data_IF_626138920967
#
_entry.id   IF_626138920967
#
_cell.length_a   1.000
_cell.length_b   1.000
_cell.length_c   1.000
_cell.angle_alpha   90.00
_cell.angle_beta   90.00
_cell.angle_gamma   90.00
#
_symmetry.space_group_name_H-M   'P 1'
#
loop_
_entity.id
_entity.type
_entity.pdbx_description
1 polymer ?
#
# COMPACT_ATOMS: atom_id res chain seq x y z
N UNK A 1 48.80 20.79 3.75
CA UNK A 1 47.75 20.02 2.55
C UNK A 1 46.69 19.36 3.24
N UNK A 2 47.03 18.13 4.34
CA UNK A 2 46.22 17.71 5.31
C UNK A 2 45.32 18.08 6.10
N UNK A 3 45.26 19.13 6.33
CA UNK A 3 44.00 19.95 6.78
C UNK A 3 42.74 20.58 5.84
N UNK A 4 43.20 20.94 4.75
CA UNK A 4 41.94 20.77 3.62
C UNK A 4 41.76 19.66 3.02
N UNK A 5 42.21 18.42 3.20
CA UNK A 5 41.77 17.35 2.55
C UNK A 5 40.60 16.69 3.64
N UNK A 6 40.95 16.41 4.57
CA UNK A 6 40.12 16.77 5.83
C UNK A 6 38.82 17.35 5.67
N UNK A 7 39.15 18.81 6.11
CA UNK A 7 37.73 19.54 5.89
C UNK A 7 36.88 19.08 4.26
N UNK A 8 37.52 18.93 3.37
CA UNK A 8 37.19 18.66 2.27
C UNK A 8 35.73 17.44 2.84
N UNK A 9 36.94 16.04 3.06
CA UNK A 9 35.68 14.96 3.18
C UNK A 9 35.05 14.76 4.27
N UNK A 10 35.21 15.99 5.20
CA UNK A 10 33.96 16.13 6.17
C UNK A 10 32.77 16.97 5.83
N UNK A 11 32.59 18.04 4.50
CA UNK A 11 31.84 18.35 4.10
C UNK A 11 30.96 17.66 2.74
N UNK A 12 31.80 16.82 2.63
CA UNK A 12 30.79 15.13 1.72
C UNK A 12 29.85 14.72 2.33
N UNK A 13 30.73 14.11 3.77
CA UNK A 13 30.04 13.72 4.39
C UNK A 13 28.73 14.23 5.44
N UNK A 14 28.75 15.53 5.00
CA UNK A 14 27.48 16.56 5.58
C UNK A 14 26.72 16.50 4.23
N UNK A 15 26.85 16.92 3.15
CA UNK A 15 26.30 16.73 1.94
C UNK A 15 25.49 15.56 2.04
N UNK A 16 26.02 14.40 2.14
CA UNK A 16 25.12 13.25 1.96
C UNK A 16 24.36 12.87 3.39
N UNK A 17 24.71 13.37 4.75
CA UNK A 17 23.73 13.51 6.13
C UNK A 17 22.52 14.21 5.14
N UNK A 18 22.71 15.93 4.78
CA UNK A 18 21.78 16.20 4.36
C UNK A 18 20.57 15.80 3.58
N UNK A 19 21.12 15.00 2.21
CA UNK A 19 20.85 14.02 1.14
C UNK A 19 19.45 13.06 2.01
N UNK A 20 20.43 12.09 3.03
CA UNK A 20 19.60 11.59 3.82
C UNK A 20 18.62 11.68 4.84
N UNK A 21 18.45 13.35 5.47
CA UNK A 21 17.89 13.71 6.09
C UNK A 21 16.29 14.53 5.15
N UNK A 22 16.71 14.74 4.14
CA UNK A 22 15.20 14.86 3.50
C UNK A 22 15.19 13.73 2.80
N UNK A 23 15.80 12.71 2.43
CA UNK A 23 14.97 10.98 2.67
C UNK A 23 14.09 10.71 3.58
N UNK A 24 14.84 10.76 4.90
CA UNK A 24 14.10 10.31 6.13
C UNK A 24 13.02 11.12 6.51
N UNK A 25 12.69 12.69 6.09
CA UNK A 25 11.63 13.49 6.26
C UNK A 25 10.72 13.12 5.32
N UNK A 26 10.84 12.50 4.20
CA UNK A 26 9.79 11.85 3.07
C UNK A 26 9.50 10.60 3.65
N UNK A 27 10.41 9.51 4.11
CA UNK A 27 9.59 8.36 4.54
C UNK A 27 9.17 8.49 5.81
N UNK A 28 9.35 9.16 6.50
CA UNK A 28 8.92 9.26 8.12
C UNK A 28 7.27 10.57 8.07
N UNK A 29 7.43 11.47 7.69
CA UNK A 29 6.48 12.36 7.77
C UNK A 29 5.05 11.59 6.59
N UNK A 30 5.65 10.99 5.46
CA UNK A 30 4.95 10.41 4.01
C UNK A 30 4.27 8.92 4.33
N UNK A 31 4.58 7.80 5.36
CA UNK A 31 4.29 7.15 5.64
C UNK A 31 3.36 6.18 5.12
N UNK A 32 1.98 7.19 5.00
CA UNK A 32 0.86 6.58 4.78
C UNK A 32 0.07 7.31 3.50
N UNK A 33 0.94 8.63 3.30
CA UNK A 33 0.15 9.51 2.18
C UNK A 33 1.20 9.88 0.74
N UNK A 34 0.89 10.13 0.30
CA UNK A 34 1.52 10.42 -1.01
C UNK A 34 1.71 12.28 -0.42
N UNK A 35 2.53 12.89 -0.87
CA UNK A 35 2.89 14.23 -0.97
C UNK A 35 2.07 15.17 -1.95
N UNK A 36 1.47 14.80 -2.71
CA UNK A 36 0.83 15.77 -3.74
C UNK A 36 -0.87 15.66 -2.67
N UNK A 37 -1.28 14.12 -2.77
CA UNK A 37 -2.59 14.17 -1.79
C UNK A 37 -2.60 15.31 -0.55
N UNK A 38 -1.49 15.39 -0.07
CA UNK A 38 -1.49 15.50 1.27
C UNK A 38 -1.36 16.95 1.31
N UNK A 39 -0.55 17.83 0.21
CA UNK A 39 -0.93 19.10 0.04
C UNK A 39 -1.92 19.53 -0.40
N UNK A 40 -2.65 18.76 -1.50
CA UNK A 40 -4.22 19.40 -1.76
C UNK A 40 -5.65 19.60 -0.78
N UNK A 41 -5.04 18.80 0.43
CA UNK A 41 -6.22 18.71 1.45
C UNK A 41 -6.00 19.55 2.45
N UNK A 42 -4.37 19.98 2.67
CA UNK A 42 -4.34 21.15 3.19
C UNK A 42 -4.35 22.48 3.02
N UNK A 43 -4.60 22.46 1.60
CA UNK A 43 -4.82 23.76 1.11
C UNK A 43 -6.67 23.80 0.69
N UNK A 44 -6.85 22.97 0.52
CA UNK A 44 -8.63 23.25 0.75
C UNK A 44 -9.06 22.78 1.79
N UNK A 45 -8.60 22.56 3.28
CA UNK A 45 -8.93 22.63 4.59
C UNK A 45 -9.95 21.38 4.54
N UNK A 46 -9.88 20.32 4.01
CA UNK A 46 -10.37 18.88 4.19
C UNK A 46 -9.93 18.36 5.45
N UNK A 47 -9.65 18.35 6.68
CA UNK A 47 -9.41 17.88 7.58
C UNK A 47 -9.60 16.56 7.68
N UNK A 48 -9.69 15.67 6.73
CA UNK A 48 -10.37 14.24 6.97
C UNK A 48 -8.59 13.24 6.51
N UNK A 49 -8.71 12.72 7.49
CA UNK A 49 -7.45 12.12 7.23
C UNK A 49 -8.01 11.17 8.54
N UNK A 50 -6.50 10.09 8.55
CA UNK A 50 -5.98 9.07 9.69
C UNK A 50 -4.96 9.88 10.86
N UNK A 51 -5.67 10.50 12.18
CA UNK A 51 -5.12 10.53 12.96
C UNK A 51 -5.79 9.81 13.71
N UNK A 52 -4.37 9.00 14.43
CA UNK A 52 -4.79 8.52 15.51
C UNK A 52 -3.23 9.04 16.72
N UNK A 53 -3.75 8.40 17.80
CA UNK A 53 -2.55 8.71 18.59
C UNK A 53 -2.14 7.33 19.99
N UNK A 54 -1.11 6.55 19.57
CA UNK A 54 -1.02 5.50 20.97
C UNK A 54 -0.17 6.70 21.55
N UNK A 55 -0.67 5.93 22.95
CA UNK A 55 0.44 6.13 24.21
C UNK A 55 0.87 4.89 24.60
N UNK A 56 -0.02 3.96 24.73
CA UNK A 56 0.41 2.36 25.40
C UNK A 56 1.56 2.12 25.07
N UNK A 57 2.96 1.89 25.19
CA UNK A 57 3.61 1.40 25.09
C UNK A 57 3.69 -0.26 24.53
N UNK A 58 4.40 0.16 23.86
CA UNK A 58 4.66 -2.02 23.10
C UNK A 58 2.84 -2.58 22.11
N UNK A 59 2.31 -1.55 22.77
CA UNK A 59 0.93 -1.85 22.27
C UNK A 59 1.11 -2.19 20.35
N UNK A 60 1.75 -1.45 19.94
CA UNK A 60 1.75 -1.34 18.14
C UNK A 60 2.60 -2.59 17.79
N UNK A 61 3.71 -2.73 18.61
CA UNK A 61 5.31 -3.67 18.67
C UNK A 61 4.36 -5.07 18.61
N UNK A 62 3.11 -5.24 19.92
CA UNK A 62 2.68 -6.42 19.29
C UNK A 62 1.65 -6.75 18.85
N UNK A 63 0.66 -5.75 18.19
CA UNK A 63 0.19 -5.87 16.80
C UNK A 63 1.00 -6.62 15.57
N UNK A 64 2.16 -5.65 15.62
CA UNK A 64 3.26 -5.68 14.10
C UNK A 64 3.72 -7.16 15.07
N UNK A 65 4.02 -7.94 15.87
CA UNK A 65 4.53 -8.90 16.09
C UNK A 65 3.21 -10.28 15.76
N UNK A 66 2.17 -10.01 16.19
CA UNK A 66 1.30 -11.14 15.38
C UNK A 66 0.91 -11.09 14.48
N UNK A 67 0.95 -9.57 13.57
CA UNK A 67 0.95 -9.89 11.83
C UNK A 67 2.08 -10.74 11.51
N UNK A 68 3.12 -10.82 12.06
CA UNK A 68 3.94 -11.85 12.12
C UNK A 68 3.92 -13.56 11.76
N UNK A 69 3.06 -13.58 12.85
CA UNK A 69 2.59 -15.45 12.86
C UNK A 69 1.32 -15.56 12.59
N UNK A 70 1.32 -14.55 11.88
CA UNK A 70 -0.61 -14.81 11.51
C UNK A 70 -0.81 -14.55 9.85
N UNK A 71 0.37 -15.07 9.26
CA UNK A 71 0.62 -15.03 7.83
C UNK A 71 1.25 -13.77 7.06
N UNK A 72 1.02 -12.74 7.87
CA UNK A 72 1.33 -10.96 7.52
C UNK A 72 2.71 -10.96 7.75
N UNK A 73 3.95 -11.99 7.67
CA UNK A 73 5.06 -11.53 8.05
C UNK A 73 5.85 -10.38 7.43
N UNK A 74 6.15 -10.26 6.13
CA UNK A 74 6.75 -9.11 5.56
C UNK A 74 5.89 -7.76 6.03
N UNK A 75 4.96 -7.76 6.41
CA UNK A 75 4.07 -6.60 6.84
C UNK A 75 4.39 -5.90 8.56
N UNK A 76 4.62 -7.22 8.96
CA UNK A 76 4.73 -6.81 10.73
C UNK A 76 6.37 -6.70 10.81
N UNK A 77 7.18 -7.08 9.89
CA UNK A 77 8.83 -7.34 9.91
C UNK A 77 9.41 -5.33 9.54
N UNK A 78 8.21 -5.13 8.49
CA UNK A 78 8.60 -4.16 7.44
C UNK A 78 8.40 -2.76 8.39
N UNK A 79 7.27 -2.75 9.51
CA UNK A 79 6.92 -1.98 10.05
C UNK A 79 7.84 -2.08 11.31
N UNK A 80 8.08 -2.58 11.90
CA UNK A 80 9.13 -2.94 13.28
C UNK A 80 10.45 -2.91 12.84
N UNK A 81 10.86 -3.17 11.73
CA UNK A 81 12.37 -3.22 11.53
C UNK A 81 12.95 -2.01 10.09
N UNK A 82 11.92 -1.58 9.66
CA UNK A 82 12.23 -0.28 8.55
C UNK A 82 12.38 1.05 9.74
N UNK A 83 11.48 0.77 11.23
CA UNK A 83 11.19 2.13 11.77
C UNK A 83 13.04 2.29 12.40
N UNK A 84 13.02 1.12 12.81
CA UNK A 84 14.32 0.82 13.56
C UNK A 84 15.36 1.15 12.70
N UNK A 85 15.64 0.28 11.43
CA UNK A 85 16.89 0.51 10.25
C UNK A 85 16.69 2.40 9.79
N UNK A 86 15.34 3.05 9.81
CA UNK A 86 15.64 4.30 8.63
C UNK A 86 15.86 5.41 9.67
N UNK A 87 16.13 4.93 11.47
CA UNK A 87 16.94 6.51 11.95
C UNK A 87 18.25 5.82 11.99
N UNK A 88 18.81 4.24 12.16
CA UNK A 88 20.04 3.90 12.36
C UNK A 88 21.33 4.91 11.48
N UNK A 89 21.21 4.97 10.11
CA UNK A 89 22.00 6.58 9.51
C UNK A 89 21.89 7.61 10.27
N UNK A 90 20.95 7.87 10.99
CA UNK A 90 20.93 9.55 11.65
C UNK A 90 22.05 9.12 12.86
N UNK A 91 21.79 7.93 13.74
CA UNK A 91 22.45 7.96 14.72
C UNK A 91 24.03 7.91 14.46
N UNK A 92 24.71 7.16 13.35
CA UNK A 92 25.77 7.12 12.79
C UNK A 92 26.18 8.48 12.55
N UNK A 93 25.65 9.16 11.98
CA UNK A 93 26.16 10.77 11.21
C UNK A 93 26.77 11.70 12.48
N UNK A 94 25.48 11.46 13.42
CA UNK A 94 25.34 12.69 14.13
C UNK A 94 27.04 12.46 15.02
N UNK A 95 27.19 11.03 15.13
CA UNK A 95 28.52 10.83 16.15
C UNK A 95 29.72 10.58 15.47
N UNK A 96 29.62 10.95 13.75
CA UNK A 96 30.77 11.02 12.88
C UNK A 96 30.86 12.69 12.76
N UNK A 97 30.19 13.43 12.46
CA UNK A 97 29.66 14.58 12.18
C UNK A 97 30.06 15.89 13.76
N UNK A 98 29.86 14.71 14.39
CA UNK A 98 29.82 16.18 15.83
C UNK A 98 30.25 15.12 17.42
N UNK A 99 31.54 15.73 17.80
CA UNK A 99 31.99 15.38 18.41
C UNK A 99 31.37 15.47 20.26
N UNK A 100 30.20 16.14 19.92
CA UNK A 100 29.24 15.93 21.27
C UNK A 100 28.82 14.49 21.59
N UNK A 101 27.92 14.10 19.97
CA UNK A 101 27.55 13.06 20.09
C UNK A 101 28.00 11.54 20.06
N UNK A 102 29.29 11.59 20.65
CA UNK A 102 30.03 10.22 20.67
C UNK A 102 29.83 9.71 22.23
N UNK A 103 29.00 9.95 23.04
CA UNK A 103 27.92 9.10 24.22
C UNK A 103 26.89 8.34 23.65
N UNK A 104 26.63 6.93 24.28
CA UNK A 104 25.37 6.48 23.72
C UNK A 104 24.20 7.71 24.12
N UNK A 105 24.08 7.71 25.85
CA UNK A 105 22.92 8.84 26.41
C UNK A 105 22.82 10.26 25.25
N UNK A 106 23.76 10.92 24.97
CA UNK A 106 24.02 11.63 24.48
C UNK A 106 23.27 11.58 22.83
N UNK A 107 23.39 10.51 22.24
CA UNK A 107 22.68 10.34 20.85
C UNK A 107 21.41 9.83 20.92
N UNK A 108 20.89 8.86 21.56
CA UNK A 108 19.77 8.86 22.59
C UNK A 108 18.91 9.59 22.64
N UNK A 109 19.67 10.66 23.75
CA UNK A 109 18.31 11.74 23.90
C UNK A 109 17.78 12.86 22.34
N UNK A 110 19.29 13.16 21.99
CA UNK A 110 19.22 13.78 20.32
C UNK A 110 17.95 12.80 19.65
N UNK A 111 18.29 11.47 19.80
CA UNK A 111 16.96 10.45 18.65
C UNK A 111 15.85 10.91 19.15
N UNK A 112 15.57 10.70 20.33
CA UNK A 112 14.21 10.76 20.92
C UNK A 112 13.45 11.86 20.46
N UNK A 113 14.44 13.22 20.75
CA UNK A 113 13.90 14.06 20.40
C UNK A 113 13.29 14.78 19.10
N UNK A 114 14.38 14.16 18.73
CA UNK A 114 14.16 13.72 16.81
C UNK A 114 12.89 13.26 16.37
N UNK A 115 13.20 12.32 17.15
CA UNK A 115 11.46 11.02 17.06
C UNK A 115 10.31 11.66 17.30
N UNK A 116 10.03 12.58 18.40
CA UNK A 116 9.20 13.11 19.01
C UNK A 116 9.14 14.11 18.20
N UNK A 117 9.63 15.15 17.74
CA UNK A 117 9.24 15.71 16.91
C UNK A 117 8.96 14.88 15.63
N UNK A 118 9.40 14.38 14.86
CA UNK A 118 8.63 13.69 13.61
C UNK A 118 6.82 12.85 14.25
N UNK A 119 7.12 12.77 15.22
CA UNK A 119 5.37 12.31 15.63
C UNK A 119 4.82 13.31 16.03
N UNK A 120 4.96 14.58 16.32
CA UNK A 120 4.48 15.90 16.68
C UNK A 120 3.72 16.48 15.50
N UNK A 121 5.20 16.24 14.20
CA UNK A 121 4.59 16.67 12.75
C UNK A 121 3.57 16.01 11.97
N UNK A 122 3.51 14.48 12.31
CA UNK A 122 3.02 13.47 11.83
C UNK A 122 1.12 13.52 12.10
N UNK A 123 1.01 14.39 13.31
CA UNK A 123 -0.79 14.16 14.12
C UNK A 123 -0.37 15.48 14.13
N UNK A 124 -0.02 16.52 14.30
CA UNK A 124 -0.40 18.05 14.15
C UNK A 124 -0.64 18.25 12.16
N UNK A 125 0.03 17.87 11.50
CA UNK A 125 0.02 18.19 10.11
C UNK A 125 -1.16 16.94 9.38
N UNK A 126 -1.85 15.95 10.25
CA UNK A 126 -2.94 14.98 9.84
C UNK A 126 -1.99 14.23 8.74
N UNK A 127 -1.04 14.13 8.95
CA UNK A 127 -0.30 12.81 8.08
C UNK A 127 0.00 11.19 8.37
N UNK A 128 -0.45 11.35 9.51
CA UNK A 128 -0.84 9.53 9.91
C UNK A 128 -0.76 9.63 11.26
N UNK A 129 -0.77 8.20 12.68
CA UNK A 129 -1.04 8.41 13.63
C UNK A 129 0.30 8.59 14.35
N UNK A 130 0.50 9.27 15.43
CA UNK A 130 1.47 9.35 16.62
C UNK A 130 1.81 8.08 17.30
N UNK A 131 2.55 7.49 17.37
CA UNK A 131 2.63 6.27 17.75
C UNK A 131 4.07 6.60 19.27
N UNK A 132 3.84 5.86 20.44
CA UNK A 132 4.96 6.34 21.08
C UNK A 132 5.80 4.82 20.95
N UNK A 133 5.92 3.77 19.83
CA UNK A 133 6.40 2.69 20.22
C UNK A 133 7.13 3.05 18.87
N UNK A 134 7.16 3.81 17.71
CA UNK A 134 7.72 4.62 17.02
C UNK A 134 8.80 5.07 17.26
N UNK A 135 8.60 6.24 18.18
CA UNK A 135 9.73 6.72 18.95
C UNK A 135 10.95 5.76 20.06
N UNK A 136 10.16 4.74 20.42
CA UNK A 136 11.15 3.78 20.79
C UNK A 136 11.96 2.92 19.97
N UNK A 137 11.05 2.51 18.87
CA UNK A 137 11.69 1.81 17.96
C UNK A 137 13.38 3.27 16.96
N UNK A 138 12.64 3.99 16.78
CA UNK A 138 13.85 5.16 16.18
C UNK A 138 14.82 5.29 17.59
N UNK A 139 14.61 5.29 18.51
CA UNK A 139 15.77 5.69 19.32
C UNK A 139 16.49 4.03 19.40
N UNK A 140 15.78 3.02 19.46
CA UNK A 140 17.11 2.02 19.30
C UNK A 140 17.50 1.87 17.71
N UNK A 141 17.33 2.40 16.60
CA UNK A 141 17.88 2.37 15.43
C UNK A 141 18.92 3.56 15.47
N UNK A 142 18.84 4.49 16.37
CA UNK A 142 20.07 5.47 16.80
C UNK A 142 20.60 5.03 17.42
N UNK A 143 20.81 4.30 18.44
CA UNK A 143 21.62 3.26 19.19
C UNK A 143 22.48 2.88 18.22
N UNK A 144 21.54 1.72 17.54
CA UNK A 144 22.27 0.94 16.36
C UNK A 144 23.19 1.68 15.61
N UNK A 145 23.09 2.48 14.61
CA UNK A 145 23.55 3.41 14.17
C UNK A 145 24.81 3.69 15.00
N UNK A 146 25.35 4.23 16.42
CA UNK A 146 26.17 4.68 17.08
C UNK A 146 27.05 3.93 17.43
N UNK A 147 26.57 2.33 17.69
CA UNK A 147 27.28 1.15 17.82
C UNK A 147 28.40 0.75 16.24
N UNK A 148 27.33 1.09 15.19
CA UNK A 148 28.01 1.19 13.96
C UNK A 148 29.06 2.58 13.90
N UNK A 149 29.13 3.64 14.20
CA UNK A 149 30.12 4.24 14.39
C UNK A 149 31.44 3.86 14.97
N UNK A 150 31.17 3.50 16.63
CA UNK A 150 31.69 2.63 17.51
C UNK A 150 32.85 1.88 16.76
N UNK A 151 32.11 1.05 15.68
CA UNK A 151 32.53 -0.03 15.40
C UNK A 151 33.60 0.42 14.06
N UNK A 152 33.30 1.03 13.47
CA UNK A 152 33.94 1.99 12.60
C UNK A 152 35.11 2.64 13.22
N UNK A 153 35.09 3.33 14.24
CA UNK A 153 36.31 3.93 14.54
C UNK A 153 37.49 2.56 15.25
N UNK A 154 37.15 1.58 15.76
CA UNK A 154 37.85 0.31 15.78
C UNK A 154 38.68 -0.35 14.43
N UNK A 155 37.94 0.35 13.40
CA UNK A 155 38.76 -0.75 11.93
C UNK A 155 39.59 0.47 11.60
N UNK A 156 39.54 1.88 11.73
CA UNK A 156 40.21 3.12 11.03
C UNK A 156 41.04 3.70 11.83
N UNK A 157 42.00 2.48 12.62
CA UNK A 157 43.00 3.07 13.08
C UNK A 157 43.14 4.32 13.84
N UNK A 158 41.46 4.67 14.72
CA UNK A 158 41.10 6.01 14.96
C UNK A 158 41.44 7.33 14.26
N UNK A 159 41.88 7.04 13.19
CA UNK A 159 42.26 8.34 11.98
C UNK A 159 41.16 8.91 11.58
N UNK A 160 40.15 10.28 11.80
CA UNK A 160 38.79 10.61 11.34
C UNK A 160 38.92 10.72 9.73
N UNK A 161 39.68 11.00 9.00
CA UNK A 161 40.03 11.00 7.35
C UNK A 161 39.69 9.44 6.78
N UNK A 162 40.15 8.56 7.67
CA UNK A 162 39.66 7.17 6.72
C UNK A 162 38.04 6.58 7.10
N UNK A 163 37.62 7.42 8.59
CA UNK A 163 36.19 7.88 8.71
C UNK A 163 35.43 7.88 7.66
N UNK A 164 35.66 9.34 6.86
CA UNK A 164 35.28 9.94 6.15
C UNK A 164 35.30 9.11 4.82
N UNK A 165 36.10 8.66 4.40
CA UNK A 165 36.39 8.17 3.28
C UNK A 165 35.59 6.83 3.40
N UNK A 166 36.21 5.99 3.96
CA UNK A 166 34.97 4.38 4.65
C UNK A 166 33.41 4.96 4.37
N UNK A 167 32.97 6.12 4.85
CA UNK A 167 31.60 6.12 5.00
C UNK A 167 31.03 6.70 3.24
N UNK A 168 31.96 7.55 2.57
CA UNK A 168 31.36 8.19 1.49
C UNK A 168 31.16 6.66 0.42
N UNK A 169 32.20 5.97 0.81
CA UNK A 169 32.49 4.40 -0.03
C UNK A 169 31.46 3.90 0.60
N UNK A 170 30.76 3.60 1.54
CA UNK A 170 29.27 3.21 2.00
C UNK A 170 28.68 3.99 1.68
N UNK A 171 28.33 4.87 2.00
CA UNK A 171 27.31 5.57 0.78
C UNK A 171 26.84 5.34 -0.37
N UNK A 172 27.71 5.68 -1.25
CA UNK A 172 27.95 5.10 -2.92
C UNK A 172 27.20 3.52 -2.64
N UNK A 173 27.89 3.12 -2.41
CA UNK A 173 27.60 1.26 -2.28
C UNK A 173 25.94 1.14 -2.24
N UNK A 174 25.79 1.38 -0.76
CA UNK A 174 24.37 1.89 -0.44
C UNK A 174 23.55 2.68 -1.44
N UNK A 175 23.44 3.69 -1.87
CA UNK A 175 23.23 4.20 -3.24
C UNK A 175 22.59 3.44 -4.17
N UNK A 176 23.44 2.75 -4.72
CA UNK A 176 23.80 1.60 -5.90
C UNK A 176 22.65 0.78 -5.79
N UNK A 177 22.82 -0.07 -4.39
CA UNK A 177 22.37 -1.08 -3.85
C UNK A 177 20.63 -0.76 -3.82
N UNK A 178 20.11 0.48 -3.14
CA UNK A 178 19.05 0.83 -3.19
C UNK A 178 18.07 0.67 -4.36
N UNK A 179 19.14 1.79 -5.54
CA UNK A 179 18.99 2.27 -6.86
C UNK A 179 18.60 0.78 -7.60
N UNK A 180 19.35 -0.58 -7.30
CA UNK A 180 18.86 -1.46 -7.67
C UNK A 180 17.79 -2.33 -7.00
N UNK A 181 17.64 -2.29 -6.21
CA UNK A 181 16.67 -2.72 -5.19
C UNK A 181 15.03 -1.93 -5.66
N UNK A 182 15.59 -0.45 -5.81
CA UNK A 182 14.15 0.53 -6.32
C UNK A 182 13.81 -0.01 -7.82
N UNK A 183 14.55 -0.20 -8.62
CA UNK A 183 14.26 -0.83 -10.42
C UNK A 183 13.97 -2.06 -10.03
N UNK A 184 13.93 -2.89 -8.86
CA UNK A 184 13.40 -4.28 -8.94
C UNK A 184 11.56 -4.02 -8.46
N UNK A 185 11.62 -3.17 -7.49
CA UNK A 185 10.01 -2.90 -6.59
C UNK A 185 9.59 -2.05 -7.44
N UNK A 186 10.28 -0.98 -8.53
CA UNK A 186 9.34 -0.05 -8.77
C UNK A 186 9.41 -0.19 -10.63
N UNK A 187 10.30 -1.00 -11.21
CA UNK A 187 10.58 -1.15 -12.46
C UNK A 187 9.58 -1.74 -13.37
N UNK A 188 8.36 -2.06 -12.59
CA UNK A 188 7.07 -2.65 -13.46
C UNK A 188 6.85 -1.34 -13.81
N UNK A 189 6.38 -0.67 -12.45
CA UNK A 189 5.74 0.62 -13.01
C UNK A 189 6.30 1.46 -13.78
N UNK A 190 7.66 1.29 -13.41
CA UNK A 190 8.55 2.62 -14.79
C UNK A 190 8.70 2.08 -16.49
N UNK A 191 8.13 0.94 -16.17
CA UNK A 191 8.15 0.00 -17.73
C UNK A 191 9.21 -0.67 -17.92
N UNK A 192 10.56 -0.35 -17.24
CA UNK A 192 11.75 -0.78 -16.92
C UNK A 192 11.79 -2.18 -16.85
N UNK A 193 10.90 -3.40 -16.54
CA UNK A 193 11.08 -4.34 -16.20
C UNK A 193 9.68 -4.59 -17.07
N UNK A 194 9.53 -5.80 -18.09
CA UNK A 194 8.33 -6.34 -18.68
C UNK A 194 7.87 -7.61 -17.24
N UNK A 195 6.84 -6.94 -17.52
CA UNK A 195 5.81 -8.31 -16.43
C UNK A 195 5.78 -9.21 -17.26
N UNK A 196 6.38 -9.85 -15.57
CA UNK A 196 6.46 -11.31 -16.13
C UNK A 196 5.79 -12.25 -16.16
N UNK A 197 4.77 -12.47 -16.94
CA UNK A 197 3.32 -13.56 -17.00
C UNK A 197 3.96 -14.57 -16.68
N UNK A 198 3.10 -14.95 -14.90
CA UNK A 198 3.87 -16.15 -14.89
C UNK A 198 2.79 -16.93 -15.31
N UNK A 199 3.12 -17.83 -16.33
CA UNK A 199 2.17 -19.06 -16.57
C UNK A 199 2.26 -20.11 -16.30
N UNK A 200 1.38 -19.86 -14.83
CA UNK A 200 0.59 -20.80 -14.56
C UNK A 200 -0.41 -21.50 -14.98
N UNK A 201 0.27 -22.58 -16.05
CA UNK A 201 -0.70 -23.28 -17.04
C UNK A 201 0.16 -23.87 -17.66
N UNK A 202 1.24 -25.05 -17.89
CA UNK A 202 2.00 -26.00 -18.33
C UNK A 202 0.96 -27.38 -17.94
N UNK A 203 0.62 -27.92 -19.05
CA UNK A 203 -0.52 -29.41 -17.83
C UNK A 203 -1.51 -29.55 -18.31
N UNK A 204 -2.49 -29.25 -18.67
CA UNK A 204 -3.42 -30.03 -19.28
C UNK A 204 -4.28 -29.60 -20.65
N UNK A 205 -3.71 -29.74 -21.60
CA UNK A 205 -4.65 -29.86 -23.22
C UNK A 205 -3.74 -29.94 -23.97
N UNK A 206 -2.95 -31.13 -23.73
CA UNK A 206 -2.49 -31.53 -25.41
C UNK A 206 -4.08 -32.57 -25.76
N UNK A 207 -4.68 -31.62 -26.55
CA UNK A 207 -5.61 -32.46 -27.72
C UNK A 207 -6.64 -31.61 -28.71
N UNK A 208 -6.54 -31.59 -30.05
CA UNK A 208 -6.86 -30.81 -30.98
C UNK A 208 -5.83 -30.00 -31.59
N UNK A 209 -5.19 -30.45 -32.19
CA UNK A 209 -4.47 -29.83 -33.08
C UNK A 209 -5.19 -30.60 -34.59
N UNK A 210 -5.98 -29.36 -35.31
CA UNK A 210 -6.32 -29.51 -36.77
C UNK A 210 -6.60 -28.27 -37.10
N UNK A 211 -5.94 -27.52 -38.15
CA UNK A 211 -6.45 -26.80 -39.60
C UNK A 211 -7.16 -25.49 -39.10
N UNK A 212 -6.59 -25.07 -39.61
CA UNK A 212 -6.65 -23.99 -40.76
C UNK A 212 -5.53 -22.85 -41.21
N UNK A 213 -4.57 -23.41 -42.56
CA UNK A 213 -3.73 -22.55 -42.92
C UNK A 213 -4.27 -21.60 -43.74
N UNK A 214 -3.89 -19.98 -43.97
CA UNK A 214 -3.52 -19.40 -45.62
C UNK A 214 -4.99 -18.80 -45.86
N UNK A 215 -4.67 -17.50 -46.00
CA UNK A 215 -5.24 -16.80 -46.76
C UNK A 215 -5.76 -15.03 -46.57
N UNK A 216 -4.88 -14.15 -46.46
CA UNK A 216 -4.83 -13.35 -48.06
C UNK A 216 -5.15 -12.17 -47.16
N UNK A 217 -4.17 -10.45 -47.65
CA UNK A 217 -4.32 -9.41 -48.00
C UNK A 217 -5.75 -8.82 -48.19
N UNK A 218 -5.70 -7.61 -48.07
CA UNK A 218 -5.63 -6.49 -48.64
C UNK A 218 -7.59 -5.68 -48.81
N UNK A 219 -8.06 -5.25 -48.54
CA UNK A 219 -8.65 -3.83 -48.82
C UNK A 219 -9.40 -3.25 -47.95
N UNK A 220 -9.30 -1.71 -47.19
CA UNK A 220 -9.75 -0.55 -48.04
C UNK A 220 -10.93 -0.07 -48.20
N UNK A 221 -11.70 0.96 -47.44
CA UNK A 221 -12.74 2.04 -47.97
C UNK A 221 -14.13 1.07 -48.03
N UNK A 222 -15.13 1.68 -47.80
CA UNK A 222 -15.56 3.28 -47.27
C UNK A 222 -17.29 3.11 -46.80
N UNK A 223 -17.53 4.15 -45.79
CA UNK A 223 -18.62 4.78 -45.89
C UNK A 223 -19.76 4.50 -45.60
N UNK A 224 -20.98 5.18 -45.06
CA UNK A 224 -22.59 5.59 -45.24
C UNK A 224 -23.29 4.71 -44.29
N UNK A 225 -23.78 5.08 -43.59
CA UNK A 225 -24.86 5.97 -42.96
C UNK A 225 -26.16 4.63 -43.56
N UNK A 226 -27.43 4.95 -42.97
CA UNK A 226 -28.08 5.49 -41.75
C UNK A 226 -29.50 4.37 -41.44
N UNK A 227 -30.22 5.35 -41.16
CA UNK A 227 -31.56 5.01 -41.02
C UNK A 227 -31.82 3.70 -39.85
N UNK A 228 -32.82 3.88 -38.39
CA UNK A 228 -34.40 4.03 -38.47
C UNK A 228 -35.49 2.95 -38.88
N UNK A 229 -35.63 2.09 -38.08
CA UNK A 229 -37.05 1.96 -38.17
C UNK A 229 -38.11 1.17 -36.79
N UNK A 230 -39.07 1.75 -35.82
CA UNK A 230 -39.27 0.88 -35.16
C UNK A 230 -40.64 -0.30 -35.77
N UNK A 231 -40.71 -1.27 -35.22
CA UNK A 231 -41.81 -1.91 -34.87
C UNK A 231 -42.43 -2.57 -33.70
N UNK A 232 -43.48 -2.29 -32.79
CA UNK A 232 -43.87 -3.11 -31.71
C UNK A 232 -44.64 -4.49 -32.40
N UNK A 233 -45.25 -5.35 -31.27
CA UNK A 233 -45.97 -6.08 -31.06
C UNK A 233 -45.45 -7.48 -31.26
N UNK A 234 -45.35 -8.33 -30.73
CA UNK A 234 -46.76 -9.26 -30.34
C UNK A 234 -46.07 -10.14 -29.01
N UNK A 235 -47.28 -9.89 -27.69
CA UNK A 235 -46.98 -10.87 -26.66
C UNK A 235 -47.67 -12.12 -27.08
N UNK A 236 -46.28 -13.34 -27.04
CA UNK A 236 -46.99 -14.79 -26.78
C UNK A 236 -46.05 -15.33 -25.89
N UNK A 237 -46.76 -15.66 -24.29
CA UNK A 237 -46.64 -16.85 -23.96
C UNK A 237 -46.46 -18.32 -24.04
N UNK A 238 -45.28 -18.73 -24.26
CA UNK A 238 -44.79 -19.90 -23.89
C UNK A 238 -43.52 -20.04 -23.47
N UNK A 239 -43.48 -21.04 -22.74
CA UNK A 239 -42.12 -21.27 -21.95
C UNK A 239 -41.05 -21.80 -22.37
N UNK A 240 -39.87 -20.90 -22.36
CA UNK A 240 -38.89 -22.02 -22.95
C UNK A 240 -37.71 -21.65 -21.78
N UNK A 241 -37.29 -22.55 -20.87
CA UNK A 241 -36.89 -22.59 -19.89
C UNK A 241 -35.34 -22.70 -20.91
N UNK A 242 -34.36 -22.32 -20.14
CA UNK A 242 -32.51 -22.92 -20.59
C UNK A 242 -32.27 -21.24 -21.41
N UNK A 243 -30.98 -20.64 -20.45
CA UNK A 243 -30.19 -19.97 -20.84
C UNK A 243 -29.25 -19.71 -19.73
N UNK A 244 -28.05 -20.19 -19.15
CA UNK A 244 -27.35 -20.03 -18.09
C UNK A 244 -27.06 -18.79 -17.44
N UNK A 245 -28.21 -18.48 -16.33
CA UNK A 245 -27.23 -17.98 -15.08
C UNK A 245 -26.11 -18.09 -15.07
N UNK A 246 -25.22 -17.74 -14.91
CA UNK A 246 -24.04 -17.46 -14.71
C UNK A 246 -23.62 -16.92 -12.97
N UNK A 247 -23.93 -17.40 -12.20
CA UNK A 247 -23.56 -17.03 -10.90
C UNK A 247 -22.75 -16.12 -10.82
N UNK A 248 -22.57 -15.09 -9.87
CA UNK A 248 -21.35 -14.33 -9.68
C UNK A 248 -21.15 -13.96 -8.20
N UNK A 249 -19.90 -13.93 -7.58
CA UNK A 249 -19.37 -13.78 -6.16
C UNK A 249 -18.85 -12.48 -6.46
N UNK A 250 -18.89 -11.27 -5.85
CA UNK A 250 -18.18 -10.01 -6.68
C UNK A 250 -17.66 -9.12 -5.03
N UNK A 251 -16.55 -8.95 -5.23
CA UNK A 251 -16.13 -8.27 -3.83
C UNK A 251 -15.21 -6.61 -4.27
N UNK A 252 -16.21 -5.71 -3.20
CA UNK A 252 -15.60 -4.36 -4.10
C UNK A 252 -15.89 -3.59 -2.81
N UNK A 253 -15.75 -2.30 -2.86
CA UNK A 253 -15.88 -0.68 -2.34
C UNK A 253 -16.93 -0.66 -3.12
N UNK A 254 -17.89 0.86 -2.42
CA UNK A 254 -18.88 1.19 -3.22
C UNK A 254 -18.40 2.26 -3.61
N UNK A 255 -18.37 3.21 -4.98
CA UNK A 255 -17.72 3.88 -5.37
C UNK A 255 -19.28 4.85 -5.65
N UNK A 256 -20.37 4.59 -5.93
CA UNK A 256 -21.63 5.18 -6.20
C UNK A 256 -22.77 4.14 -6.06
N UNK A 257 -23.83 4.59 -5.62
CA UNK A 257 -25.06 3.86 -5.57
C UNK A 257 -26.33 4.93 -6.35
N UNK A 258 -27.43 3.96 -6.68
CA UNK A 258 -28.67 4.80 -6.74
C UNK A 258 -29.87 3.47 -6.27
N UNK A 259 -31.22 3.97 -7.24
CA UNK A 259 -32.40 3.65 -7.04
C UNK A 259 -32.48 1.84 -7.64
N UNK A 260 -31.37 1.48 -8.70
CA UNK A 260 -31.27 1.00 -9.48
C UNK A 260 -30.23 -0.46 -9.15
N UNK A 261 -29.26 0.41 -9.45
CA UNK A 261 -28.02 -0.06 -9.22
C UNK A 261 -27.08 0.41 -8.03
N UNK A 262 -25.94 -0.60 -7.93
CA UNK A 262 -24.78 0.00 -7.12
C UNK A 262 -23.39 -0.12 -8.29
N UNK A 263 -22.24 0.24 -8.02
CA UNK A 263 -20.88 0.87 -8.88
C UNK A 263 -20.22 0.55 -7.77
N UNK A 264 -19.39 -0.47 -7.53
CA UNK A 264 -18.39 -0.80 -7.22
C UNK A 264 -16.93 -0.82 -8.12
N UNK A 265 -15.81 -0.60 -7.17
CA UNK A 265 -14.62 -1.05 -7.69
C UNK A 265 -14.15 -2.49 -7.30
N UNK A 266 -14.20 -3.20 -8.08
CA UNK A 266 -14.21 -4.57 -8.00
C UNK A 266 -12.70 -4.98 -7.12
N UNK A 267 -12.15 -5.50 -6.49
CA UNK A 267 -10.96 -5.91 -5.71
C UNK A 267 -10.33 -7.64 -6.32
N UNK A 268 -9.73 -7.30 -7.10
CA UNK A 268 -9.02 -8.36 -7.79
C UNK A 268 -8.22 -9.56 -6.78
N UNK A 269 -8.44 -10.85 -7.00
CA UNK A 269 -7.74 -12.20 -6.00
C UNK A 269 -6.31 -11.96 -6.13
N UNK A 270 -5.52 -10.50 -6.98
CA UNK A 270 -4.55 -10.14 -6.68
C UNK A 270 -4.17 -9.01 -6.11
N UNK A 271 -5.12 -8.64 -5.78
CA UNK A 271 -5.32 -7.58 -4.23
C UNK A 271 -5.13 -7.91 -3.12
N UNK A 272 -6.08 -9.40 -2.77
CA UNK A 272 -5.73 -9.81 -1.30
C UNK A 272 -4.18 -10.36 -1.17
N UNK A 273 -3.52 -10.00 -0.63
CA UNK A 273 -2.48 -10.60 0.07
C UNK A 273 -2.77 -11.81 0.44
N UNK A 274 -1.55 -12.68 0.27
CA UNK A 274 -1.59 -13.98 0.99
C UNK A 274 -2.08 -14.13 2.17
N UNK A 275 -3.14 -14.60 2.92
CA UNK A 275 -3.97 -14.39 3.99
C UNK A 275 -5.43 -13.84 3.81
N UNK A 276 -6.37 -14.53 3.51
CA UNK A 276 -7.94 -13.79 3.57
C UNK A 276 -7.93 -12.86 4.36
N UNK A 277 -8.47 -12.23 3.38
CA UNK A 277 -9.81 -11.14 4.07
C UNK A 277 -9.94 -9.63 4.04
N UNK A 278 -8.49 -9.10 3.49
CA UNK A 278 -9.06 -7.73 3.51
C UNK A 278 -7.89 -6.92 2.40
N UNK A 279 -8.86 -6.68 1.46
CA UNK A 279 -8.36 -5.90 0.28
C UNK A 279 -8.25 -4.59 0.40
N UNK A 280 -7.24 -3.85 -0.20
CA UNK A 280 -7.62 -1.87 -0.37
C UNK A 280 -7.00 -2.33 -1.72
N UNK A 281 -8.46 -2.27 -2.43
CA UNK A 281 -8.53 -1.54 -3.65
C UNK A 281 -7.84 -0.42 -3.84
N UNK A 282 -6.87 -0.63 -4.72
CA UNK A 282 -5.60 0.66 -5.41
C UNK A 282 -7.06 1.72 -6.14
N UNK A 283 -6.77 3.22 -5.71
CA UNK A 283 -7.42 3.81 -6.69
C UNK A 283 -6.94 4.21 -7.79
N UNK A 284 -5.53 3.86 -8.22
CA UNK A 284 -4.63 4.28 -9.25
C UNK A 284 -5.20 3.49 -10.49
N UNK A 285 -5.81 2.19 -9.91
CA UNK A 285 -6.55 1.53 -11.06
C UNK A 285 -8.16 0.83 -11.11
N UNK A 286 -8.95 1.88 -11.48
CA UNK A 286 -10.46 1.25 -10.94
C UNK A 286 -11.29 0.01 -11.99
N UNK A 287 -11.15 -0.97 -11.36
CA UNK A 287 -11.87 -2.19 -11.92
C UNK A 287 -13.60 -2.21 -11.50
N UNK A 288 -14.09 -0.90 -12.27
CA UNK A 288 -15.48 -0.39 -12.05
C UNK A 288 -16.55 -1.81 -12.47
N UNK A 289 -17.43 -2.29 -11.72
CA UNK A 289 -18.50 -3.21 -11.76
C UNK A 289 -19.98 -2.42 -11.24
N UNK A 290 -20.98 -1.90 -12.59
CA UNK A 290 -22.26 -1.99 -12.09
C UNK A 290 -22.92 -3.24 -12.00
N UNK A 291 -23.56 -2.97 -11.01
CA UNK A 291 -24.77 -4.26 -10.46
C UNK A 291 -25.93 -3.20 -10.50
N UNK A 292 -26.78 -4.57 -10.70
CA UNK A 292 -28.43 -3.58 -11.01
C UNK A 292 -29.07 -4.12 -9.08
N UNK A 293 -30.48 -3.39 -8.82
CA UNK A 293 -30.73 -3.81 -7.47
C UNK A 293 -32.08 -4.13 -7.85
N UNK A 294 -32.82 -5.31 -7.34
CA UNK A 294 -34.25 -5.61 -7.74
C UNK A 294 -34.84 -5.72 -6.67
N UNK A 295 -36.49 -5.75 -6.75
CA UNK A 295 -36.68 -5.99 -5.54
C UNK A 295 -36.76 -7.24 -4.29
N UNK A 296 -36.03 -8.08 -5.11
CA UNK A 296 -36.24 -8.99 -4.91
C UNK A 296 -34.62 -9.49 -3.68
N UNK A 297 -33.67 -8.44 -4.10
CA UNK A 297 -32.50 -8.14 -3.75
C UNK A 297 -32.57 -7.89 -1.94
N UNK A 298 -31.65 -9.04 -1.49
CA UNK A 298 -32.03 -9.59 0.16
C UNK A 298 -30.06 -8.38 0.49
N UNK A 299 -30.31 -7.31 1.70
CA UNK A 299 -29.06 -6.92 1.97
C UNK A 299 -28.94 -7.86 3.26
N UNK A 300 -27.75 -7.78 3.92
CA UNK A 300 -26.96 -8.59 4.94
C UNK A 300 -26.05 -7.63 5.67
N UNK A 301 -26.13 -7.32 7.17
CA UNK A 301 -24.53 -6.80 7.55
C UNK A 301 -24.13 -7.64 8.30
N UNK A 302 -22.95 -7.74 8.18
CA UNK A 302 -21.64 -8.40 9.02
C UNK A 302 -20.88 -7.45 9.64
N UNK A 303 -20.36 -7.88 10.81
CA UNK A 303 -19.66 -7.29 11.79
C UNK A 303 -18.29 -7.97 11.79
N UNK A 304 -17.10 -7.99 11.48
CA UNK A 304 -16.42 -8.56 10.83
C UNK A 304 -15.68 -9.60 12.15
N UNK A 305 -15.28 -8.97 13.50
CA UNK A 305 -14.69 -9.42 14.52
C UNK A 305 -14.59 -8.19 15.66
N UNK A 306 -14.80 -9.40 17.11
CA UNK A 306 -14.59 -8.22 18.41
C UNK A 306 -12.64 -8.38 18.59
N UNK A 307 -12.50 -7.63 19.86
CA UNK A 307 -10.99 -7.29 19.97
C UNK A 307 -10.51 -9.13 20.11
N UNK A 308 -11.19 -9.91 20.22
CA UNK A 308 -10.30 -10.97 20.77
C UNK A 308 -10.35 -12.30 19.29
N UNK A 309 -10.96 -11.68 18.52
CA UNK A 309 -11.12 -12.24 17.24
C UNK A 309 -12.36 -13.59 17.10
N UNK A 310 -13.35 -13.32 17.88
CA UNK A 310 -14.61 -14.02 17.49
C UNK A 310 -15.64 -13.14 16.38
N UNK A 311 -16.38 -14.23 15.25
CA UNK A 311 -16.86 -13.63 14.69
C UNK A 311 -18.32 -13.26 15.20
N UNK A 312 -18.57 -11.63 14.69
CA UNK A 312 -19.76 -11.25 15.87
C UNK A 312 -21.20 -10.92 14.44
N UNK A 313 -21.81 -10.92 15.09
CA UNK A 313 -23.34 -11.11 14.25
C UNK A 313 -23.44 -10.87 12.88
N UNK A 314 -24.07 -11.27 12.52
CA UNK A 314 -25.24 -11.13 10.95
C UNK A 314 -26.11 -10.44 11.27
N UNK A 315 -26.95 -9.55 10.77
CA UNK A 315 -28.52 -8.66 11.15
C UNK A 315 -28.83 -8.97 9.60
N UNK A 316 -29.88 -8.73 9.81
CA UNK A 316 -30.60 -7.97 8.70
C UNK A 316 -30.91 -6.17 8.66
N UNK A 317 -30.11 -6.32 7.61
CA UNK A 317 -29.87 -4.63 6.65
C UNK A 317 -30.49 -4.40 5.82
N UNK A 318 -30.72 -3.08 5.40
CA UNK A 318 -31.51 -2.52 4.63
C UNK A 318 -30.43 -1.66 3.40
N UNK A 319 -31.18 -1.02 2.19
CA UNK A 319 -30.69 -0.35 1.27
C UNK A 319 -30.13 0.82 1.51
N UNK A 320 -30.75 1.39 3.24
CA UNK A 320 -30.65 2.84 3.69
C UNK A 320 -29.21 2.64 4.49
N UNK A 321 -28.66 1.55 4.33
CA UNK A 321 -27.34 1.06 4.98
C UNK A 321 -25.91 1.03 3.88
N UNK A 322 -26.46 1.41 3.21
CA UNK A 322 -25.41 1.74 2.33
C UNK A 322 -24.95 2.78 2.19
N UNK A 323 -23.46 3.02 2.15
CA UNK A 323 -22.22 4.21 1.81
C UNK A 323 -21.69 3.88 1.41
N UNK A 324 -20.64 5.54 0.44
CA UNK A 324 -19.84 4.97 -0.09
C UNK A 324 -18.53 4.99 0.36
N UNK A 325 -17.69 4.02 -0.02
CA UNK A 325 -15.80 3.99 0.50
C UNK A 325 -16.60 2.26 1.72
N UNK A 326 -17.87 1.61 1.48
CA UNK A 326 -17.99 0.38 2.81
C UNK A 326 -17.68 -0.60 1.42
N UNK A 327 -17.28 -1.43 2.34
CA UNK A 327 -16.84 -3.08 1.52
C UNK A 327 -18.20 -3.83 1.49
N UNK A 328 -18.46 -4.28 0.61
CA UNK A 328 -19.47 -5.20 0.45
C UNK A 328 -19.30 -6.63 -1.00
N UNK A 329 -19.61 -7.60 -0.56
CA UNK A 329 -19.76 -8.61 -1.08
C UNK A 329 -21.20 -8.66 -1.99
N UNK A 330 -21.11 -8.90 -3.02
CA UNK A 330 -22.56 -9.27 -3.84
C UNK A 330 -22.33 -10.39 -4.56
N UNK A 331 -24.01 -11.16 -4.24
CA UNK A 331 -23.85 -12.38 -5.14
C UNK A 331 -24.72 -11.95 -6.37
N UNK A 332 -24.66 -12.98 -7.16
CA UNK A 332 -25.69 -12.46 -8.32
C UNK A 332 -26.16 -13.33 -9.63
N UNK A 333 -26.66 -13.41 -9.99
CA UNK A 333 -26.79 -13.68 -11.85
C UNK A 333 -26.24 -12.76 -12.61
N UNK A 334 -25.97 -13.14 -13.92
CA UNK A 334 -25.89 -12.56 -15.42
C UNK A 334 -26.63 -12.86 -15.65
N UNK A 335 -27.81 -11.60 -16.32
CA UNK A 335 -28.38 -11.92 -17.57
C UNK A 335 -28.50 -10.40 -18.50
N UNK A 336 -28.83 -10.87 -19.82
CA UNK A 336 -28.35 -9.91 -20.84
C UNK A 336 -27.35 -8.68 -20.92
N UNK A 337 -26.29 -9.60 -20.46
CA UNK A 337 -24.51 -8.64 -20.03
C UNK A 337 -24.93 -7.89 -19.00
N UNK A 338 -26.18 -8.12 -18.28
CA UNK A 338 -25.96 -7.07 -16.62
C UNK A 338 -26.03 -7.82 -15.36
N UNK A 339 -25.56 -7.66 -14.55
CA UNK A 339 -25.61 -8.31 -13.46
C UNK A 339 -26.64 -7.51 -12.68
N UNK A 340 -27.19 -8.80 -11.73
CA UNK A 340 -28.43 -8.66 -10.85
C UNK A 340 -27.98 -8.86 -9.28
N UNK A 341 -27.89 -8.26 -8.36
CA UNK A 341 -27.85 -8.68 -7.14
C UNK A 341 -29.22 -9.68 -6.51
N UNK A 342 -28.28 -10.53 -5.89
CA UNK A 342 -29.79 -11.30 -5.39
C UNK A 342 -29.09 -11.29 -3.86
N UNK A 343 -28.43 -11.57 -3.49
CA UNK A 343 -27.54 -10.79 -2.36
C UNK A 343 -26.44 -9.81 -1.77
N UNK A 344 -26.93 -9.08 -1.12
CA UNK A 344 -25.67 -7.66 -0.96
C UNK A 344 -24.89 -8.07 0.56
N UNK A 345 -24.02 -7.92 0.80
CA UNK A 345 -23.57 -8.38 2.68
C UNK A 345 -22.53 -6.84 2.87
N UNK A 346 -23.14 -6.08 3.21
CA UNK A 346 -22.09 -5.05 3.70
C UNK A 346 -21.38 -5.44 5.33
N UNK A 347 -20.00 -4.97 4.99
CA UNK A 347 -18.76 -6.12 5.54
C UNK A 347 -18.39 -4.40 6.48
N UNK A 348 -18.91 -4.52 7.93
CA UNK A 348 -18.07 -3.43 8.60
C UNK A 348 -17.20 -4.07 9.52
N UNK A 349 -15.58 -3.15 9.07
CA UNK A 349 -14.78 -4.01 10.30
C UNK A 349 -14.95 -2.65 11.15
N UNK A 350 -14.49 -3.37 12.36
CA UNK A 350 -15.11 -2.81 13.68
C UNK A 350 -13.08 -2.30 14.03
N UNK A 351 -12.17 -2.14 13.33
CA UNK A 351 -11.11 -1.41 13.06
C UNK A 351 -10.99 -0.40 12.31
N UNK A 352 -10.75 0.85 13.06
CA UNK A 352 -10.52 2.06 12.70
C UNK A 352 -9.70 2.30 12.87
#
# INVERSE_FOLDING_TARGET
MKNRKKIFLKNCCHIIFIIYLIFLIKIVLFKYRGLTTTVDKLITGELSGLHSFNIIPFQSIWEFTKLMFSGYFSRGFNNIVGNVFVFAPFGYFISLLHKKCRKLKTVAIVGFFVSLFFEICQYVLYLGSADIDDIILNVLGVALGFLFFKGMIAITDKKETQRYVVTIILSIIGFIVAGYLAVDYFGIMFGIKKQSNQSYLSDSSNDLQSDYSNNEQIAVISDEQSNEEQSKVEFDEEQSKVDSDEEFDIYGHITAYDNASITINKVKEEDFGEGKGIASGSVENPDLQTVYITETTKYTQKDIYDVNGNRVETREASKEDLKIDTRINIKGYQSDNKLYATEIVIENSLYK
#
